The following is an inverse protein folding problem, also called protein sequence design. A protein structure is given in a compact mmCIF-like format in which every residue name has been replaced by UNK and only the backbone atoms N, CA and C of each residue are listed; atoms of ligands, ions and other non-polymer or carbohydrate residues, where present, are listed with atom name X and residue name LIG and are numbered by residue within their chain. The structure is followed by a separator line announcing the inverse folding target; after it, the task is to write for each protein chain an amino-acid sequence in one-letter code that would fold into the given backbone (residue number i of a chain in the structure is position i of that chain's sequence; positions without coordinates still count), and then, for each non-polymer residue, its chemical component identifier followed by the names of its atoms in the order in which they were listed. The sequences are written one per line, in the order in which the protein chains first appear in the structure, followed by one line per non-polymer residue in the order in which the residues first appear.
data_IF_790994890142
#
_entry.id   IF_790994890142
#
_cell.length_a   1.000
_cell.length_b   1.000
_cell.length_c   1.000
_cell.angle_alpha   90.00
_cell.angle_beta   90.00
_cell.angle_gamma   90.00
#
_symmetry.space_group_name_H-M   'P 1'
#
loop_
_entity.id
_entity.type
_entity.pdbx_description
1 polymer ?
#
# COMPACT_ATOMS: atom_id res chain seq x y z
N UNK A 1 -26.74 22.47 19.11
CA UNK A 1 -25.57 23.45 18.20
C UNK A 1 -25.46 23.82 17.22
N UNK A 2 -24.90 22.30 17.18
CA UNK A 2 -24.36 22.58 15.48
C UNK A 2 -25.01 22.75 14.41
N UNK A 3 -26.64 23.05 14.07
CA UNK A 3 -27.57 23.46 13.12
C UNK A 3 -27.62 25.03 12.98
N UNK A 4 -27.14 25.41 14.21
CA UNK A 4 -27.01 27.34 13.94
C UNK A 4 -25.70 27.72 13.23
N UNK A 5 -24.38 26.76 13.24
CA UNK A 5 -22.87 27.40 12.89
C UNK A 5 -23.18 26.43 11.40
N UNK A 6 -23.93 25.85 10.80
CA UNK A 6 -23.96 24.98 9.62
C UNK A 6 -25.09 26.23 8.64
N UNK A 7 -25.90 26.86 9.40
CA UNK A 7 -26.66 28.26 8.66
C UNK A 7 -26.16 29.39 8.71
N UNK A 8 -25.36 29.82 9.62
CA UNK A 8 -24.63 30.71 9.50
C UNK A 8 -23.45 30.67 8.70
N UNK A 9 -22.80 29.25 8.07
CA UNK A 9 -21.58 29.17 7.11
C UNK A 9 -21.96 28.96 5.85
N UNK A 10 -23.83 28.44 5.79
CA UNK A 10 -24.18 28.68 4.32
C UNK A 10 -24.83 29.75 3.75
N UNK A 11 -25.14 30.62 4.58
CA UNK A 11 -25.60 31.94 4.45
C UNK A 11 -24.63 33.13 4.18
N UNK A 12 -23.36 32.84 4.30
CA UNK A 12 -22.25 33.30 4.28
C UNK A 12 -22.14 34.25 2.67
N UNK A 13 -21.78 35.50 2.60
CA UNK A 13 -21.09 36.36 1.32
C UNK A 13 -20.36 35.31 -0.17
N UNK A 14 -19.66 34.65 0.83
CA UNK A 14 -18.51 34.40 -0.13
C UNK A 14 -19.30 32.91 -0.43
N UNK A 15 -19.78 32.17 0.38
CA UNK A 15 -20.56 30.80 0.32
C UNK A 15 -21.39 30.73 -1.08
N UNK A 16 -22.14 31.49 -0.82
CA UNK A 16 -23.44 32.10 -2.09
C UNK A 16 -22.37 32.78 -2.96
N UNK A 17 -21.48 33.19 -3.44
CA UNK A 17 -20.39 33.35 -4.58
C UNK A 17 -19.81 32.17 -5.30
N UNK A 18 -19.34 31.74 -4.29
CA UNK A 18 -19.28 30.00 -5.13
C UNK A 18 -20.27 29.30 -5.71
N UNK A 19 -21.63 29.41 -4.79
CA UNK A 19 -22.55 28.61 -5.05
C UNK A 19 -22.97 28.47 -6.76
N UNK A 20 -23.16 30.52 -7.09
CA UNK A 20 -23.88 30.89 -8.29
C UNK A 20 -23.02 30.68 -8.92
N UNK A 21 -21.76 30.75 -8.70
CA UNK A 21 -20.81 30.01 -9.59
C UNK A 21 -20.45 29.12 -10.21
N UNK A 22 -21.17 27.93 -9.55
CA UNK A 22 -21.01 26.82 -9.48
C UNK A 22 -22.17 26.26 -10.65
N UNK A 23 -23.35 27.28 -10.09
CA UNK A 23 -24.28 26.65 -10.86
C UNK A 23 -24.36 27.55 -12.36
N UNK A 24 -23.95 28.44 -12.51
CA UNK A 24 -23.22 29.47 -13.86
C UNK A 24 -22.81 27.64 -14.73
N UNK A 25 -22.02 27.60 -14.00
CA UNK A 25 -20.89 26.24 -15.04
C UNK A 25 -21.42 25.24 -15.13
N UNK A 26 -21.68 24.91 -16.64
CA UNK A 26 -21.85 23.41 -17.05
C UNK A 26 -20.68 23.48 -17.59
N UNK A 27 -20.39 22.11 -17.73
CA UNK A 27 -19.47 21.65 -17.86
C UNK A 27 -19.65 20.60 -19.72
N UNK A 28 -18.95 20.87 -20.73
CA UNK A 28 -19.79 19.59 -22.05
C UNK A 28 -18.84 18.37 -20.94
N UNK A 29 -20.12 17.94 -21.61
CA UNK A 29 -19.92 16.01 -20.87
C UNK A 29 -21.14 15.61 -19.95
N UNK A 30 -21.82 17.11 -18.97
CA UNK A 30 -22.64 16.69 -17.80
C UNK A 30 -24.13 16.94 -18.11
N UNK A 31 -24.44 16.21 -19.56
CA UNK A 31 -25.91 16.37 -19.84
C UNK A 31 -26.60 17.29 -19.57
N UNK A 32 -26.05 18.86 -19.47
CA UNK A 32 -26.95 19.72 -19.47
C UNK A 32 -26.51 19.85 -17.84
N UNK A 33 -26.34 19.11 -16.47
CA UNK A 33 -26.24 19.55 -15.18
C UNK A 33 -25.01 20.58 -14.71
N UNK A 34 -25.72 21.71 -14.08
CA UNK A 34 -24.58 22.47 -13.56
C UNK A 34 -23.38 21.94 -12.77
N UNK A 35 -22.02 22.12 -12.67
CA UNK A 35 -21.37 21.45 -11.26
C UNK A 35 -21.88 21.79 -9.84
N UNK A 36 -22.48 22.55 -9.63
CA UNK A 36 -23.52 22.37 -8.54
C UNK A 36 -24.61 21.10 -8.10
N UNK A 37 -25.39 20.67 -9.28
CA UNK A 37 -26.28 19.54 -8.73
C UNK A 37 -25.38 18.52 -8.87
N UNK A 38 -24.15 18.13 -10.06
CA UNK A 38 -23.30 17.06 -10.23
C UNK A 38 -22.87 16.86 -8.65
N UNK A 39 -22.52 18.02 -8.16
CA UNK A 39 -21.20 17.75 -6.79
C UNK A 39 -22.62 17.77 -5.39
N UNK A 40 -23.62 18.15 -5.51
CA UNK A 40 -24.43 17.80 -4.62
C UNK A 40 -24.98 16.37 -4.87
N UNK A 41 -25.02 15.71 -6.20
CA UNK A 41 -25.74 14.32 -6.01
C UNK A 41 -24.44 13.57 -5.57
N UNK A 42 -23.33 13.59 -5.70
CA UNK A 42 -22.01 13.42 -5.79
C UNK A 42 -21.83 12.84 -4.31
N UNK A 43 -21.91 14.12 -3.57
CA UNK A 43 -21.61 14.19 -1.91
C UNK A 43 -22.64 13.85 -1.00
N UNK A 44 -23.97 13.47 -1.89
CA UNK A 44 -25.73 13.06 -1.26
C UNK A 44 -24.99 11.74 -1.06
N UNK A 45 -24.24 11.28 -2.91
CA UNK A 45 -24.57 9.46 -2.91
C UNK A 45 -23.57 9.19 -2.31
N UNK A 46 -22.39 9.67 -2.08
CA UNK A 46 -21.14 9.54 -1.05
C UNK A 46 -21.66 9.01 0.41
N UNK A 47 -22.14 9.94 1.03
CA UNK A 47 -22.52 9.64 2.61
C UNK A 47 -23.80 8.96 3.00
N UNK A 48 -24.77 8.66 1.72
CA UNK A 48 -25.98 8.21 2.28
C UNK A 48 -25.76 6.50 1.42
N UNK A 49 -24.32 6.37 0.66
CA UNK A 49 -24.46 5.13 0.04
C UNK A 49 -23.68 4.29 1.02
N UNK A 50 -23.63 3.12 1.05
CA UNK A 50 -23.06 1.61 2.10
C UNK A 50 -21.51 1.97 1.65
N UNK A 51 -20.74 3.38 0.86
CA UNK A 51 -19.82 3.31 0.54
C UNK A 51 -19.16 3.01 1.61
N UNK A 52 -18.94 3.77 2.65
CA UNK A 52 -18.27 3.98 3.93
C UNK A 52 -18.34 2.53 4.39
N UNK A 53 -19.26 1.75 4.59
CA UNK A 53 -18.88 0.39 5.36
C UNK A 53 -18.44 -0.60 4.42
N UNK A 54 -18.05 -0.43 3.05
CA UNK A 54 -17.65 -0.71 2.24
C UNK A 54 -16.03 -0.94 2.00
N UNK A 55 -15.62 0.45 2.13
CA UNK A 55 -14.31 0.91 2.01
C UNK A 55 -13.47 0.42 3.49
N UNK A 56 -14.41 0.70 5.02
CA UNK A 56 -14.13 0.07 6.27
C UNK A 56 -13.93 -1.80 6.28
N UNK A 57 -15.10 -1.87 5.16
CA UNK A 57 -14.67 -3.51 4.98
C UNK A 57 -13.54 -3.89 4.47
N UNK A 58 -13.41 -3.34 3.51
CA UNK A 58 -12.07 -3.30 2.28
C UNK A 58 -10.79 -2.75 3.26
N UNK A 59 -10.48 -2.11 4.23
CA UNK A 59 -9.44 -1.79 4.49
C UNK A 59 -9.22 -2.52 6.00
N UNK A 60 -10.36 -3.43 6.62
CA UNK A 60 -10.49 -4.23 7.50
C UNK A 60 -9.58 -5.23 7.18
N UNK A 61 -9.89 -6.06 6.20
CA UNK A 61 -9.64 -7.24 5.36
C UNK A 61 -7.78 -6.73 4.70
N UNK A 62 -7.89 -5.39 4.85
CA UNK A 62 -6.11 -5.22 4.21
C UNK A 62 -5.19 -5.57 6.07
N UNK A 63 -5.83 -4.72 6.79
CA UNK A 63 -5.13 -4.82 7.91
C UNK A 63 -5.21 -6.01 8.70
N UNK A 64 -5.88 -7.25 8.66
CA UNK A 64 -6.32 -8.56 9.00
C UNK A 64 -5.14 -9.05 8.03
N UNK A 65 -4.39 -8.46 6.78
CA UNK A 65 -3.62 -9.41 5.79
C UNK A 65 -2.05 -8.93 6.59
N UNK A 66 -2.21 -7.59 6.83
CA UNK A 66 -0.88 -7.32 7.69
C UNK A 66 -0.31 -8.41 8.46
N UNK A 67 -0.92 -9.40 9.36
CA UNK A 67 -0.30 -10.01 10.62
C UNK A 67 0.34 -11.23 9.58
N UNK A 68 -0.12 -12.11 9.02
CA UNK A 68 0.42 -13.42 8.16
C UNK A 68 1.66 -12.76 6.98
N UNK A 69 1.60 -11.37 6.73
CA UNK A 69 2.41 -10.42 5.82
C UNK A 69 3.68 -10.11 6.37
N UNK A 70 3.83 -9.70 7.88
CA UNK A 70 4.85 -9.65 8.78
C UNK A 70 5.45 -10.69 9.44
N UNK A 71 4.50 -12.06 9.96
CA UNK A 71 5.21 -13.00 10.07
C UNK A 71 6.29 -13.92 8.92
N UNK A 72 5.35 -13.71 7.49
CA UNK A 72 6.14 -14.21 6.21
C UNK A 72 7.46 -13.43 6.21
N UNK A 73 7.13 -11.81 6.27
CA UNK A 73 8.82 -11.11 6.20
C UNK A 73 9.50 -11.41 7.41
N UNK A 74 9.06 -11.47 8.20
CA UNK A 74 10.11 -11.88 9.71
C UNK A 74 11.01 -12.99 9.22
N UNK A 75 10.13 -14.57 9.08
CA UNK A 75 10.82 -15.86 9.17
C UNK A 75 11.38 -15.60 8.12
N UNK A 76 11.30 -15.29 6.80
CA UNK A 76 12.11 -15.44 5.60
C UNK A 76 13.74 -14.74 5.79
N UNK A 77 13.96 -13.84 7.23
CA UNK A 77 15.21 -13.26 7.34
C UNK A 77 16.25 -14.44 7.36
N UNK A 78 16.02 -15.35 8.07
CA UNK A 78 16.81 -16.35 8.70
C UNK A 78 17.58 -16.86 7.31
N UNK A 79 17.02 -16.59 6.44
CA UNK A 79 17.24 -17.81 4.95
C UNK A 79 18.06 -17.15 4.11
N UNK A 80 18.18 -15.50 4.25
CA UNK A 80 19.16 -15.03 3.37
C UNK A 80 20.54 -15.03 3.86
N UNK A 81 21.60 -15.47 3.06
CA UNK A 81 22.56 -15.50 3.43
C UNK A 81 23.50 -14.63 2.76
N UNK A 82 23.51 -13.23 4.38
CA UNK A 82 24.28 -12.45 3.86
C UNK A 82 25.15 -12.61 5.53
N UNK A 83 26.25 -12.42 5.43
CA UNK A 83 26.77 -12.44 6.93
C UNK A 83 26.59 -11.42 7.72
N UNK A 84 26.50 -11.26 8.92
CA UNK A 84 25.94 -10.53 10.02
C UNK A 84 24.50 -9.46 9.55
N UNK A 85 23.91 -9.95 8.55
CA UNK A 85 22.78 -9.29 8.22
C UNK A 85 21.74 -9.23 9.71
N UNK A 86 21.49 -10.05 9.74
CA UNK A 86 20.61 -10.41 11.01
C UNK A 86 21.14 -9.53 12.59
N UNK A 87 22.48 -9.86 12.69
CA UNK A 87 22.62 -8.74 13.93
C UNK A 87 22.52 -7.19 13.76
N UNK A 88 22.35 -6.74 12.41
CA UNK A 88 22.86 -5.63 12.18
C UNK A 88 21.42 -5.48 11.99
N UNK A 89 20.61 -6.04 12.29
CA UNK A 89 18.58 -6.03 11.31
C UNK A 89 18.42 -5.43 12.67
N UNK A 90 18.79 -6.75 14.01
CA UNK A 90 18.31 -6.19 15.24
C UNK A 90 19.34 -5.30 15.76
N UNK A 91 19.54 -5.06 15.79
CA UNK A 91 20.65 -3.54 16.21
C UNK A 91 19.80 -2.71 15.94
N UNK A 92 19.48 -2.60 14.34
CA UNK A 92 18.73 -1.42 13.77
C UNK A 92 17.26 -1.27 14.60
N UNK A 93 16.65 -2.53 14.84
CA UNK A 93 15.51 -2.52 15.78
C UNK A 93 15.20 -1.81 17.04
N UNK A 94 16.98 -2.48 17.61
CA UNK A 94 17.08 -1.34 18.78
C UNK A 94 17.04 -0.65 18.78
N UNK A 95 17.69 0.22 17.73
CA UNK A 95 17.72 1.84 17.98
C UNK A 95 16.51 2.49 17.59
N UNK A 96 15.41 2.26 17.10
CA UNK A 96 14.76 2.71 16.60
C UNK A 96 13.70 2.90 17.12
N UNK A 97 13.18 1.53 18.48
CA UNK A 97 12.20 1.51 19.39
C UNK A 97 12.86 2.36 20.95
N UNK A 98 11.60 2.51 21.43
CA UNK A 98 12.14 2.75 22.98
C UNK A 98 12.20 1.42 23.71
N UNK A 99 13.24 1.87 24.64
CA UNK A 99 13.98 1.07 25.30
C UNK A 99 12.50 -0.68 25.99
N UNK A 100 11.63 0.03 26.36
CA UNK A 100 10.49 -0.51 26.72
C UNK A 100 9.93 -1.68 25.80
N UNK A 101 9.44 -0.98 24.70
CA UNK A 101 9.16 -1.18 23.39
C UNK A 101 9.84 -2.40 22.83
N UNK A 102 10.65 -2.74 22.76
CA UNK A 102 12.46 -3.37 22.69
C UNK A 102 12.23 -4.62 23.16
N UNK A 103 12.04 -4.11 25.06
CA UNK A 103 12.42 -5.29 25.69
C UNK A 103 11.34 -6.72 25.42
N UNK A 104 10.33 -5.68 25.41
CA UNK A 104 8.94 -6.68 25.40
C UNK A 104 8.91 -7.99 24.22
N UNK A 105 9.47 -7.42 23.14
CA UNK A 105 9.31 -8.39 21.58
C UNK A 105 10.73 -8.36 21.26
N UNK A 106 11.87 -8.35 22.05
CA UNK A 106 13.16 -8.81 21.99
C UNK A 106 13.12 -10.64 21.54
N UNK A 107 12.66 -11.02 22.48
CA UNK A 107 12.25 -12.54 22.68
C UNK A 107 12.56 -13.53 21.26
N UNK A 108 10.91 -12.69 20.88
CA UNK A 108 10.32 -12.90 19.39
C UNK A 108 11.12 -12.55 18.37
N UNK A 109 11.58 -11.17 18.00
CA UNK A 109 13.17 -11.08 17.05
C UNK A 109 13.68 -11.77 16.92
N UNK A 110 14.70 -12.50 18.05
CA UNK A 110 15.38 -12.43 18.13
C UNK A 110 15.20 -14.18 17.40
N UNK A 111 14.06 -14.84 18.36
CA UNK A 111 13.71 -16.04 17.32
C UNK A 111 13.25 -16.08 16.07
N UNK A 112 12.61 -15.32 15.61
CA UNK A 112 11.64 -14.85 14.47
C UNK A 112 13.19 -14.91 13.41
N UNK A 113 14.12 -13.59 13.67
CA UNK A 113 15.15 -13.61 12.62
C UNK A 113 16.60 -14.47 12.64
N UNK A 114 16.67 -15.27 13.50
CA UNK A 114 17.60 -16.08 13.78
C UNK A 114 17.41 -17.51 13.55
N UNK A 115 16.16 -17.82 13.87
CA UNK A 115 15.68 -19.10 13.38
C UNK A 115 15.27 -19.42 12.22
N UNK A 116 15.37 -20.71 11.33
CA UNK A 116 14.69 -21.24 10.43
C UNK A 116 13.50 -21.68 10.43
N UNK A 117 12.08 -20.89 10.80
CA UNK A 117 10.55 -21.73 10.94
C UNK A 117 10.17 -22.07 9.58
N UNK A 118 10.45 -23.11 9.22
CA UNK A 118 9.91 -23.23 7.63
C UNK A 118 8.37 -23.32 7.89
N UNK A 119 7.70 -24.26 8.92
CA UNK A 119 6.03 -24.59 8.77
C UNK A 119 5.96 -23.09 9.21
N UNK A 120 6.20 -21.95 9.78
CA UNK A 120 5.76 -20.51 10.11
C UNK A 120 5.62 -20.24 8.88
N UNK A 121 6.49 -19.90 8.18
CA UNK A 121 6.64 -19.19 6.85
C UNK A 121 5.95 -20.00 5.85
N UNK A 122 5.94 -21.18 5.66
CA UNK A 122 4.60 -21.82 4.98
C UNK A 122 3.22 -21.56 4.68
N UNK A 123 2.99 -21.56 6.69
CA UNK A 123 1.82 -21.66 6.87
C UNK A 123 1.48 -20.05 6.49
N UNK A 124 2.07 -19.17 7.01
CA UNK A 124 1.99 -18.05 7.13
C UNK A 124 2.08 -17.34 5.99
N UNK A 125 2.54 -17.61 4.89
CA UNK A 125 2.43 -17.43 3.40
C UNK A 125 1.22 -17.81 2.42
N UNK A 126 1.14 -19.40 2.72
CA UNK A 126 -0.86 -19.59 2.16
C UNK A 126 -1.60 -18.56 2.61
N UNK A 127 -1.56 -18.40 4.22
CA UNK A 127 -2.77 -17.56 4.28
C UNK A 127 -2.48 -16.37 4.48
N UNK A 128 -1.24 -15.32 4.02
CA UNK A 128 -0.90 -14.36 3.50
C UNK A 128 -1.42 -14.29 1.88
N UNK A 129 -1.43 -15.11 1.13
CA UNK A 129 -1.76 -15.45 -0.08
C UNK A 129 -3.45 -15.63 0.19
N UNK A 130 -3.83 -15.83 1.04
CA UNK A 130 -5.44 -16.32 0.53
C UNK A 130 -6.46 -14.87 1.11
N UNK A 131 -5.62 -14.37 2.25
CA UNK A 131 -6.12 -12.75 2.32
C UNK A 131 -5.77 -11.60 1.49
N UNK A 132 -5.06 -11.93 0.93
CA UNK A 132 -4.56 -10.77 0.09
C UNK A 132 -5.12 -11.11 -1.18
N UNK A 133 -5.65 -12.16 -1.99
CA UNK A 133 -6.41 -12.20 -2.96
C UNK A 133 -7.88 -12.55 -2.61
N UNK A 134 -8.32 -12.30 -1.29
CA UNK A 134 -9.39 -12.13 -0.50
C UNK A 134 -9.79 -10.08 -0.92
N UNK A 135 -8.32 -9.51 -0.45
CA UNK A 135 -8.33 -8.39 -0.30
C UNK A 135 -8.74 -7.26 -1.84
N UNK A 136 -7.60 -8.09 -2.56
CA UNK A 136 -7.96 -7.91 -4.26
C UNK A 136 -9.44 -7.81 -4.60
N UNK A 137 -9.85 -8.94 -3.85
CA UNK A 137 -11.34 -9.27 -4.81
C UNK A 137 -12.31 -8.41 -4.16
N UNK A 138 -11.63 -7.76 -2.49
CA UNK A 138 -12.97 -6.99 -2.46
C UNK A 138 -12.87 -5.15 -3.02
N UNK A 139 -11.48 -4.98 -3.22
CA UNK A 139 -11.52 -3.92 -3.84
C UNK A 139 -12.32 -3.88 -5.61
N UNK A 140 -11.80 -4.76 -5.83
CA UNK A 140 -12.69 -4.90 -7.18
C UNK A 140 -14.33 -5.08 -7.65
N UNK A 141 -14.90 -5.91 -6.29
CA UNK A 141 -16.28 -5.41 -5.85
C UNK A 141 -16.85 -4.25 -5.74
N UNK A 142 -15.67 -3.41 -5.29
CA UNK A 142 -15.48 -1.83 -4.97
C UNK A 142 -15.86 -1.09 -6.31
N UNK A 143 -15.13 -1.24 -7.24
CA UNK A 143 -15.15 -0.70 -8.81
C UNK A 143 -16.13 -1.05 -9.12
N UNK A 144 -16.76 -2.18 -9.24
CA UNK A 144 -17.94 -2.78 -9.90
C UNK A 144 -19.02 -2.39 -9.66
N UNK A 145 -19.62 -1.66 -8.41
CA UNK A 145 -20.61 -1.09 -8.30
C UNK A 145 -21.13 -0.07 -9.41
N UNK A 146 -20.05 0.84 -9.90
CA UNK A 146 -20.08 2.32 -10.58
C UNK A 146 -20.85 1.89 -11.61
N UNK A 147 -21.02 0.87 -12.46
CA UNK A 147 -21.63 1.04 -13.58
C UNK A 147 -23.02 -0.37 -13.90
N UNK A 148 -24.28 0.93 -14.29
CA UNK A 148 -25.44 0.34 -14.39
C UNK A 148 -25.81 -0.80 -15.48
N UNK A 149 -24.66 -1.52 -15.91
CA UNK A 149 -25.38 -2.80 -16.12
C UNK A 149 -24.95 -3.76 -15.53
N UNK A 150 -26.22 -4.65 -15.79
CA UNK A 150 -26.78 -5.43 -14.96
C UNK A 150 -26.08 -7.07 -15.89
N UNK A 151 -25.28 -7.54 -15.95
CA UNK A 151 -24.48 -8.50 -16.00
C UNK A 151 -23.78 -9.53 -15.66
N UNK A 152 -24.82 -10.47 -15.28
CA UNK A 152 -24.99 -11.63 -14.77
C UNK A 152 -23.40 -12.55 -14.40
N UNK A 153 -22.20 -11.88 -14.02
CA UNK A 153 -21.39 -12.33 -14.11
C UNK A 153 -20.85 -13.47 -12.92
N UNK A 154 -20.35 -14.47 -13.38
CA UNK A 154 -20.69 -16.01 -12.71
C UNK A 154 -18.99 -15.53 -11.58
N UNK A 155 -19.01 -16.31 -10.33
CA UNK A 155 -18.37 -15.47 -9.36
C UNK A 155 -17.03 -16.26 -9.20
N UNK A 156 -17.02 -17.16 -10.12
CA UNK A 156 -15.57 -17.95 -10.45
C UNK A 156 -14.57 -16.90 -11.44
N UNK A 157 -15.30 -16.37 -12.22
CA UNK A 157 -14.87 -15.41 -13.00
C UNK A 157 -13.85 -14.25 -12.62
N UNK A 158 -14.47 -13.63 -11.62
CA UNK A 158 -13.63 -12.47 -10.88
C UNK A 158 -12.94 -13.19 -10.26
N UNK A 159 -12.96 -14.33 -9.04
CA UNK A 159 -12.44 -14.95 -8.20
C UNK A 159 -10.60 -15.17 -9.52
N UNK A 160 -11.03 -14.99 -10.55
CA UNK A 160 -9.72 -15.33 -11.52
C UNK A 160 -9.20 -13.52 -12.06
N UNK A 161 -9.83 -13.34 -11.75
CA UNK A 161 -9.55 -11.75 -12.50
C UNK A 161 -8.48 -11.43 -10.51
N UNK A 162 -9.02 -11.55 -10.06
CA UNK A 162 -8.25 -10.78 -8.83
C UNK A 162 -6.94 -11.15 -8.63
N UNK A 163 -6.93 -13.38 -9.04
CA UNK A 163 -5.75 -13.90 -8.39
C UNK A 163 -4.91 -13.32 -10.01
N UNK A 164 -5.36 -12.91 -11.20
CA UNK A 164 -4.22 -12.59 -12.11
C UNK A 164 -4.05 -11.78 -11.80
N UNK A 165 -4.54 -10.33 -11.02
CA UNK A 165 -4.38 -9.07 -11.06
C UNK A 165 -3.07 -9.20 -9.79
N UNK A 166 -3.57 -10.06 -8.21
CA UNK A 166 -2.42 -10.33 -7.47
C UNK A 166 -1.29 -11.04 -8.45
N UNK A 167 -0.74 -11.78 -8.92
CA UNK A 167 0.27 -12.54 -9.81
C UNK A 167 1.30 -11.70 -10.81
N UNK A 168 0.16 -10.55 -11.49
CA UNK A 168 0.88 -9.27 -11.78
C UNK A 168 1.72 -8.21 -11.14
N UNK A 169 0.87 -8.18 -9.95
CA UNK A 169 1.44 -7.05 -9.01
C UNK A 169 3.13 -8.10 -8.27
N UNK A 170 2.83 -9.14 -8.27
CA UNK A 170 3.86 -9.83 -7.41
C UNK A 170 5.15 -9.94 -8.57
N UNK A 171 4.90 -10.32 -10.19
CA UNK A 171 5.86 -10.13 -10.88
C UNK A 171 6.22 -8.76 -10.93
N UNK A 172 5.80 -7.58 -10.77
CA UNK A 172 6.09 -6.24 -11.48
C UNK A 172 6.88 -5.58 -9.96
N UNK A 173 6.78 -6.50 -8.66
CA UNK A 173 7.35 -6.15 -7.66
C UNK A 173 8.88 -6.77 -7.65
N UNK A 174 8.78 -8.12 -7.97
CA UNK A 174 10.02 -8.96 -8.22
C UNK A 174 10.81 -8.34 -8.95
N UNK A 175 10.48 -7.49 -10.38
CA UNK A 175 11.51 -6.91 -11.29
C UNK A 175 11.67 -5.77 -10.68
N UNK A 176 10.82 -5.28 -9.82
CA UNK A 176 11.41 -4.07 -9.42
C UNK A 176 12.69 -4.34 -8.30
N UNK A 177 12.42 -5.09 -7.90
CA UNK A 177 13.95 -5.76 -6.55
C UNK A 177 14.84 -6.28 -7.23
N UNK A 178 14.54 -6.83 -8.60
CA UNK A 178 15.76 -7.51 -9.23
C UNK A 178 16.47 -5.81 -10.17
N UNK A 179 15.62 -4.85 -10.50
CA UNK A 179 16.20 -3.38 -11.41
C UNK A 179 16.99 -3.07 -9.71
N UNK A 180 16.80 -2.58 -8.86
CA UNK A 180 16.99 -2.37 -7.96
C UNK A 180 18.69 -2.84 -7.41
N UNK A 181 18.12 -4.46 -6.91
CA UNK A 181 19.89 -4.87 -6.55
C UNK A 181 20.43 -5.02 -8.02
N UNK A 182 20.30 -5.13 -9.48
CA UNK A 182 21.31 -4.96 -10.20
C UNK A 182 22.06 -3.66 -10.47
N UNK A 183 21.45 -2.57 -9.88
CA UNK A 183 21.74 -0.78 -9.68
C UNK A 183 22.59 -1.40 -9.02
N UNK A 184 22.30 -1.34 -7.46
CA UNK A 184 23.57 -1.37 -6.82
C UNK A 184 24.84 -2.29 -6.97
N UNK A 185 24.84 -3.66 -7.44
CA UNK A 185 25.55 -4.14 -8.06
C UNK A 185 26.82 -3.50 -9.01
N UNK A 186 26.20 -2.69 -9.83
CA UNK A 186 26.38 -1.96 -10.77
C UNK A 186 27.73 -0.65 -10.18
N UNK A 187 26.91 0.08 -9.45
CA UNK A 187 27.50 0.72 -8.08
C UNK A 187 29.19 0.46 -7.82
N UNK A 188 29.00 -0.61 -6.72
CA UNK A 188 29.72 -1.51 -6.50
C UNK A 188 30.90 -1.41 -7.40
N UNK A 189 30.86 -1.97 -9.15
CA UNK A 189 31.62 -2.23 -9.71
C UNK A 189 32.62 -1.03 -10.13
N UNK A 190 32.16 0.01 -10.09
CA UNK A 190 31.95 1.47 -10.59
C UNK A 190 32.91 1.91 -9.53
N UNK A 191 32.48 1.44 -8.77
CA UNK A 191 33.48 2.40 -6.82
C UNK A 191 34.65 1.73 -7.14
N UNK A 192 34.65 0.55 -7.31
CA UNK A 192 36.05 -0.77 -6.73
C UNK A 192 36.92 -0.66 -8.00
N UNK A 193 36.67 -0.08 -9.07
CA UNK A 193 37.38 0.39 -10.07
C UNK A 193 38.05 2.20 -10.14
N UNK A 194 37.04 3.11 -9.72
CA UNK A 194 37.51 4.09 -9.30
C UNK A 194 38.51 4.34 -8.27
N UNK A 195 38.52 3.86 -7.61
CA UNK A 195 39.57 3.85 -5.97
C UNK A 195 41.01 3.85 -6.25
N UNK A 196 40.80 2.63 -7.65
CA UNK A 196 42.14 2.25 -8.30
C UNK A 196 42.51 3.29 -9.19
N UNK A 197 42.11 4.35 -9.95
CA UNK A 197 42.55 5.61 -11.01
C UNK A 197 42.85 6.55 -9.71
N UNK A 198 42.41 6.73 -8.34
CA UNK A 198 42.96 7.87 -7.48
C UNK A 198 44.12 6.96 -6.81
N UNK A 199 43.67 6.04 -6.79
CA UNK A 199 45.61 5.63 -6.37
C UNK A 199 46.52 5.94 -6.95
N UNK A 200 46.41 5.88 -8.59
CA UNK A 200 47.26 6.19 -9.41
C UNK A 200 47.37 7.46 -9.94
N UNK A 201 46.67 8.63 -9.22
CA UNK A 201 47.17 10.05 -9.34
C UNK A 201 47.86 10.36 -7.89
N UNK A 202 47.96 9.39 -7.04
CA UNK A 202 48.66 9.98 -5.60
C UNK A 202 49.78 9.53 -5.83
N UNK A 203 50.21 8.15 -6.32
CA UNK A 203 51.78 8.15 -6.58
C UNK A 203 52.39 8.41 -7.81
N UNK A 204 51.67 9.66 -8.91
CA UNK A 204 52.40 10.09 -9.79
C UNK A 204 52.62 11.74 -10.20
N UNK A 205 53.73 11.66 -9.75
CA UNK A 205 54.05 13.20 -10.03
C UNK A 205 53.30 14.83 -9.13
N UNK A 206 53.97 15.19 -8.55
CA UNK A 206 54.41 16.61 -8.39
C UNK A 206 54.46 17.29 -9.82
#
# INVERSE_FOLDING_TARGET
MAGRLVRKLLYSRPVRRVIRFAQGVVLPGFGGFSVYHVSRFFFHALFKGNLENRAAAIAFRLFLALFPALIVLLTLIPFIPIQDFQVKLLGTFRSMLPGEVYRFIEGMLHDLVLRKHSTLLSLSFVFGLFLASNSINAILQGFRHSTFVTEWYRPWKQRLISLLLMLLLTVLLVAAIAVLTITSWGRSLIHDHGDHLHFLEGIGFS
#
